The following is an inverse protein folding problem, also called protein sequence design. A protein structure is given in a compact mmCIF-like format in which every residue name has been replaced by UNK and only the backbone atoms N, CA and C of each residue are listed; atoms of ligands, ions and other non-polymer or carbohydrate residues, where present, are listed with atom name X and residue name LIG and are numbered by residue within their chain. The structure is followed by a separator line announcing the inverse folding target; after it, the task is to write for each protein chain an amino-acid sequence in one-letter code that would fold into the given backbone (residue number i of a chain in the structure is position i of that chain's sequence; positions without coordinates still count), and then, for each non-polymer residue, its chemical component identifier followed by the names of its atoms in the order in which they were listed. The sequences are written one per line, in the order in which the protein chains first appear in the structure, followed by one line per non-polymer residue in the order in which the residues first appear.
data_IF_521024438875
#
_entry.id   IF_521024438875
#
_cell.length_a   1.000
_cell.length_b   1.000
_cell.length_c   1.000
_cell.angle_alpha   90.00
_cell.angle_beta   90.00
_cell.angle_gamma   90.00
#
_symmetry.space_group_name_H-M   'P 1'
#
loop_
_entity.id
_entity.type
_entity.pdbx_description
1 polymer ?
#
# COMPACT_ATOMS: atom_id res chain seq x y z
N UNK A 1 -15.58 2.52 2.45
CA UNK A 1 -15.36 4.03 2.16
C UNK A 1 -15.96 4.38 1.32
N UNK A 2 -15.49 5.51 0.41
CA UNK A 2 -16.25 6.59 -0.37
C UNK A 2 -14.78 7.25 -0.91
N UNK A 3 -15.71 7.87 -2.45
CA UNK A 3 -14.81 8.49 -3.50
C UNK A 3 -13.69 9.52 -2.64
N UNK A 4 -14.71 10.72 -1.75
CA UNK A 4 -14.47 11.90 -0.93
C UNK A 4 -13.60 11.33 -0.01
N UNK A 5 -13.63 10.30 0.83
CA UNK A 5 -12.70 9.97 1.27
C UNK A 5 -11.05 9.63 0.82
N UNK A 6 -11.60 8.54 -0.57
CA UNK A 6 -10.28 8.41 -0.90
C UNK A 6 -9.71 9.40 -1.13
N UNK A 7 -9.97 10.34 -1.94
CA UNK A 7 -9.59 11.65 -2.69
C UNK A 7 -8.60 12.73 -1.40
N UNK A 8 -9.30 12.40 -0.26
CA UNK A 8 -8.66 12.96 1.09
C UNK A 8 -7.30 12.55 0.94
N UNK A 9 -7.22 11.19 1.59
CA UNK A 9 -6.25 10.42 1.61
C UNK A 9 -4.68 10.61 0.54
N UNK A 10 -5.65 10.00 -0.44
CA UNK A 10 -4.88 10.50 -1.82
C UNK A 10 -3.96 11.76 -1.62
N UNK A 11 -4.26 13.37 -1.03
CA UNK A 11 -3.70 14.82 -0.85
C UNK A 11 -2.86 14.36 -0.26
N UNK A 12 -2.70 13.89 1.18
CA UNK A 12 -1.56 13.38 2.13
C UNK A 12 -0.38 12.82 0.90
N UNK A 13 -0.25 12.32 -0.37
CA UNK A 13 0.70 12.05 -0.86
C UNK A 13 1.58 12.52 -1.23
N UNK A 14 1.71 13.91 -1.21
CA UNK A 14 3.38 15.24 -1.29
C UNK A 14 3.97 15.06 -0.67
N UNK A 15 4.57 16.06 -0.54
CA UNK A 15 6.19 16.05 0.40
C UNK A 15 5.57 17.11 1.54
N UNK A 16 4.36 18.33 0.97
CA UNK A 16 4.30 19.31 2.18
C UNK A 16 3.61 19.00 3.11
N UNK A 17 1.99 17.39 2.42
CA UNK A 17 1.68 16.95 3.00
C UNK A 17 1.21 15.46 4.26
N UNK A 18 2.99 15.13 3.36
CA UNK A 18 3.41 13.77 3.58
C UNK A 18 3.11 13.41 5.80
N UNK A 19 2.28 12.47 6.33
CA UNK A 19 2.49 12.25 7.42
C UNK A 19 2.67 10.55 7.44
N UNK A 20 3.39 9.54 6.39
CA UNK A 20 3.71 8.92 6.34
C UNK A 20 5.19 8.66 7.84
N UNK A 21 5.45 7.72 8.35
CA UNK A 21 6.59 8.01 9.42
C UNK A 21 7.14 6.73 9.28
N UNK A 22 6.43 5.59 8.77
CA UNK A 22 7.54 4.52 8.31
C UNK A 22 7.33 3.48 7.43
N UNK A 23 8.17 3.30 6.58
CA UNK A 23 8.27 2.23 5.48
C UNK A 23 9.14 0.86 5.64
N UNK A 24 8.46 -0.22 5.22
CA UNK A 24 8.72 -1.35 5.14
C UNK A 24 8.73 -2.01 3.92
N UNK A 25 9.81 -2.61 3.36
CA UNK A 25 9.72 -3.34 2.15
C UNK A 25 10.05 -4.76 2.18
N UNK A 26 9.75 -5.64 1.27
CA UNK A 26 10.23 -6.84 0.84
C UNK A 26 10.07 -6.70 -0.52
N UNK A 27 11.33 -7.49 -0.90
CA UNK A 27 11.93 -7.83 -2.83
C UNK A 27 11.60 -9.56 -2.76
N UNK A 28 10.62 -9.89 -3.97
CA UNK A 28 10.43 -11.65 -3.83
C UNK A 28 10.62 -11.16 -5.42
N UNK A 29 11.35 -12.75 -5.34
CA UNK A 29 11.82 -13.50 -7.12
C UNK A 29 10.35 -14.36 -7.01
N UNK A 30 10.24 -14.75 -8.17
CA UNK A 30 9.29 -15.55 -8.98
C UNK A 30 9.22 -16.98 -8.02
N UNK A 31 10.42 -17.02 -7.40
CA UNK A 31 10.83 -19.05 -6.66
C UNK A 31 10.03 -18.43 -5.43
N UNK A 32 9.22 -16.97 -5.01
CA UNK A 32 8.83 -17.33 -3.36
C UNK A 32 10.17 -16.43 -2.20
N UNK A 33 10.90 -16.38 -3.07
CA UNK A 33 12.17 -16.45 -1.74
C UNK A 33 12.35 -14.13 -1.31
N UNK A 34 12.53 -14.30 -0.32
CA UNK A 34 12.81 -12.59 -0.50
C UNK A 34 14.31 -12.33 -0.34
N UNK A 35 14.06 -11.52 -1.25
CA UNK A 35 15.79 -11.33 -1.88
C UNK A 35 16.12 -10.01 -0.69
N UNK A 36 15.13 -9.09 -0.17
CA UNK A 36 15.86 -7.67 0.39
C UNK A 36 14.55 -7.77 1.41
N UNK A 37 14.93 -7.56 2.28
CA UNK A 37 13.66 -7.07 3.02
C UNK A 37 14.69 -5.52 3.96
N UNK A 38 13.73 -4.60 4.13
CA UNK A 38 13.64 -3.15 5.19
C UNK A 38 12.82 -2.46 5.59
N UNK A 39 13.12 -1.93 6.72
CA UNK A 39 12.79 -1.34 7.86
C UNK A 39 13.18 0.03 8.01
N UNK A 40 12.28 1.32 7.51
CA UNK A 40 13.00 2.80 7.98
C UNK A 40 12.00 3.70 8.30
N UNK A 41 12.58 4.55 8.80
CA UNK A 41 11.68 5.82 8.89
C UNK A 41 11.53 6.33 7.46
N UNK A 42 10.42 6.86 7.19
CA UNK A 42 10.55 7.47 6.04
C UNK A 42 10.88 8.89 5.71
N UNK A 43 10.95 9.55 6.67
CA UNK A 43 11.38 10.68 6.64
C UNK A 43 13.18 10.43 6.22
N UNK A 44 13.76 9.37 6.35
CA UNK A 44 15.10 9.36 6.43
C UNK A 44 15.19 8.54 4.90
N UNK A 45 14.74 8.69 3.96
CA UNK A 45 14.87 8.25 2.35
C UNK A 45 15.19 9.33 1.73
N UNK A 46 16.29 9.54 0.42
CA UNK A 46 16.00 10.27 0.00
C UNK A 46 15.29 11.07 -1.00
N UNK A 47 15.17 12.56 -1.29
CA UNK A 47 13.58 13.24 -1.36
C UNK A 47 13.73 12.93 -3.11
N UNK A 48 14.51 12.46 -3.93
CA UNK A 48 13.59 11.71 -5.11
C UNK A 48 13.48 10.09 -5.22
N UNK A 49 13.77 9.35 -4.19
CA UNK A 49 12.72 8.04 -3.93
C UNK A 49 11.71 8.63 -3.01
N UNK A 50 11.62 9.12 -2.18
CA UNK A 50 10.43 9.65 -1.62
C UNK A 50 9.13 9.99 -2.69
N UNK A 51 9.68 10.94 -3.51
CA UNK A 51 8.52 11.05 -4.63
C UNK A 51 7.78 10.10 -5.42
N UNK A 52 8.91 9.10 -5.86
CA UNK A 52 8.79 7.73 -6.14
C UNK A 52 7.18 7.04 -5.36
N UNK A 53 8.13 7.27 -3.72
CA UNK A 53 6.83 5.96 -3.01
C UNK A 53 5.94 6.82 -3.13
N UNK A 54 5.45 8.44 -3.40
CA UNK A 54 4.48 8.88 -2.84
C UNK A 54 3.49 9.18 -4.01
N UNK A 55 3.99 8.75 -5.52
CA UNK A 55 3.50 8.40 -6.60
C UNK A 55 3.06 6.68 -6.80
N UNK A 56 3.77 6.03 -6.41
CA UNK A 56 2.97 4.41 -6.06
C UNK A 56 1.78 4.27 -4.80
N UNK A 57 1.96 5.16 -3.81
CA UNK A 57 0.68 4.92 -2.80
C UNK A 57 -0.68 5.88 -3.56
N UNK A 58 -0.12 6.90 -3.95
CA UNK A 58 -1.03 7.35 -5.08
C UNK A 58 -1.75 6.65 -5.92
N UNK A 59 -1.12 6.00 -6.95
CA UNK A 59 -1.62 5.05 -7.95
C UNK A 59 -2.07 3.90 -6.84
N UNK A 60 -1.66 3.27 -5.67
CA UNK A 60 -2.54 2.61 -4.76
C UNK A 60 -4.26 2.95 -4.39
N UNK A 61 -4.30 3.90 -4.71
CA UNK A 61 -6.15 4.71 -4.35
C UNK A 61 -5.88 5.57 -5.44
N UNK A 62 -5.74 4.88 -6.22
CA UNK A 62 -6.34 5.09 -7.88
C UNK A 62 -7.26 4.73 -8.70
N UNK A 63 -7.99 4.77 -9.73
CA UNK A 63 -8.84 4.24 -10.23
C UNK A 63 -10.05 4.65 -10.14
N UNK A 64 -11.30 4.19 -10.61
CA UNK A 64 -12.91 3.96 -10.63
C UNK A 64 -13.23 2.99 -9.15
N UNK A 65 -13.84 3.89 -8.31
CA UNK A 65 -14.73 3.36 -7.11
C UNK A 65 -15.89 2.28 -7.47
N UNK A 66 -15.93 1.04 -6.89
CA UNK A 66 -16.70 -0.25 -7.19
C UNK A 66 -16.13 -0.54 -7.91
N UNK A 67 -14.50 -0.27 -8.79
CA UNK A 67 -14.34 -1.30 -9.57
C UNK A 67 -12.73 -1.85 -9.95
N UNK A 68 -11.84 -0.45 -9.42
CA UNK A 68 -10.71 -0.69 -9.08
C UNK A 68 -10.43 -0.41 -7.76
N UNK A 69 -10.86 -0.09 -7.01
CA UNK A 69 -11.38 0.45 -5.32
C UNK A 69 -12.55 -0.26 -5.00
N UNK A 70 -12.33 -1.25 -3.86
CA UNK A 70 -13.34 -2.40 -3.79
C UNK A 70 -13.36 -2.01 -1.87
N UNK A 71 -14.62 -1.60 -1.34
CA UNK A 71 -14.93 -1.84 0.24
C UNK A 71 -15.03 -3.11 0.45
N UNK A 72 -14.14 -3.39 1.38
CA UNK A 72 -14.33 -4.79 1.80
C UNK A 72 -14.70 -5.14 3.35
N UNK A 73 -15.57 -5.04 4.23
CA UNK A 73 -15.65 -5.55 5.61
C UNK A 73 -15.38 -6.75 5.92
N UNK A 74 -15.04 -6.76 6.87
CA UNK A 74 -14.33 -7.99 7.89
C UNK A 74 -15.86 -8.58 8.15
N UNK A 75 -15.55 -10.05 8.45
CA UNK A 75 -16.61 -11.05 9.27
C UNK A 75 -16.71 -10.44 10.63
N UNK A 76 -17.48 -10.84 11.41
CA UNK A 76 -17.97 -11.25 12.97
C UNK A 76 -16.94 -11.35 13.39
N UNK A 77 -16.67 -12.78 13.11
CA UNK A 77 -15.42 -13.81 13.39
C UNK A 77 -13.96 -13.72 12.95
N UNK A 78 -13.39 -12.66 12.53
CA UNK A 78 -12.56 -11.91 12.08
C UNK A 78 -12.15 -10.60 12.91
N UNK A 79 -13.03 -9.75 13.45
CA UNK A 79 -13.14 -9.22 13.98
C UNK A 79 -13.12 -9.28 15.93
N UNK A 80 -12.90 -10.55 16.63
CA UNK A 80 -12.89 -11.13 17.04
C UNK A 80 -11.28 -11.61 17.66
N UNK A 81 -11.07 -11.87 19.16
CA UNK A 81 -9.85 -12.15 19.50
C UNK A 81 -9.02 -13.50 18.25
N UNK A 82 -8.15 -12.96 17.50
CA UNK A 82 -7.50 -14.64 17.20
C UNK A 82 -7.78 -13.80 15.67
N UNK A 83 -8.90 -13.30 15.71
CA UNK A 83 -9.07 -13.22 13.55
C UNK A 83 -8.37 -11.91 13.46
N UNK A 84 -8.11 -12.07 11.85
CA UNK A 84 -7.48 -11.56 10.60
C UNK A 84 -7.41 -10.01 11.09
N UNK A 85 -8.45 -9.10 11.29
CA UNK A 85 -8.47 -7.80 12.04
C UNK A 85 -7.64 -7.69 12.88
N UNK A 86 -7.47 -8.58 13.84
CA UNK A 86 -6.35 -7.93 15.27
C UNK A 86 -5.06 -8.27 14.75
N UNK A 87 -4.38 -8.71 13.37
CA UNK A 87 -3.51 -8.63 13.04
C UNK A 87 -3.24 -7.32 12.49
N UNK A 88 -3.50 -6.75 11.53
CA UNK A 88 -4.16 -5.71 11.33
C UNK A 88 -4.11 -4.64 12.15
N UNK A 89 -4.78 -4.78 13.10
CA UNK A 89 -4.47 -3.48 14.00
C UNK A 89 -3.26 -3.91 14.97
N UNK A 90 -2.51 -4.78 15.33
CA UNK A 90 -1.49 -4.91 16.14
C UNK A 90 -0.30 -3.91 15.45
N UNK A 91 -0.20 -4.21 13.58
CA UNK A 91 0.47 -4.02 12.55
C UNK A 91 0.85 -2.50 13.23
N UNK A 92 -0.55 -1.67 12.41
CA UNK A 92 -1.46 0.01 12.60
C UNK A 92 -0.69 0.23 14.18
N UNK A 93 -1.23 -0.34 15.07
CA UNK A 93 -1.02 0.53 16.71
C UNK A 93 0.38 0.07 17.24
N UNK A 94 1.41 -0.59 16.70
CA UNK A 94 2.55 -0.86 16.55
C UNK A 94 3.29 0.10 15.54
N UNK A 95 2.78 0.78 14.80
CA UNK A 95 3.67 1.55 14.06
C UNK A 95 4.76 1.18 12.93
N UNK A 96 4.05 -0.31 12.81
CA UNK A 96 5.42 -1.13 12.28
C UNK A 96 6.88 -0.98 12.18
N UNK A 97 6.91 -0.88 13.98
CA UNK A 97 8.01 -1.22 14.80
C UNK A 97 8.49 -2.41 14.89
N UNK A 98 7.34 -3.09 15.48
CA UNK A 98 8.08 -4.54 15.47
C UNK A 98 8.36 -5.38 14.11
N UNK A 99 9.48 -5.76 13.82
CA UNK A 99 9.93 -5.70 12.44
C UNK A 99 9.31 -7.66 12.30
N UNK A 100 9.24 -8.51 13.24
CA UNK A 100 8.80 -9.75 13.58
C UNK A 100 7.29 -9.81 12.43
N UNK A 101 6.59 -9.05 13.35
CA UNK A 101 5.14 -8.47 13.16
C UNK A 101 5.06 -8.43 11.49
N UNK A 102 5.94 -7.22 11.05
CA UNK A 102 6.24 -7.42 9.77
C UNK A 102 6.42 -8.31 8.90
N UNK A 103 7.73 -9.17 9.32
CA UNK A 103 8.45 -9.71 8.44
C UNK A 103 7.27 -11.20 8.44
N UNK A 104 6.24 -11.38 9.36
CA UNK A 104 5.25 -12.49 9.03
C UNK A 104 3.92 -11.86 8.52
N UNK A 105 3.56 -10.57 8.40
CA UNK A 105 2.99 -9.96 7.52
C UNK A 105 3.67 -10.26 5.94
N UNK A 106 4.72 -9.87 5.68
CA UNK A 106 5.22 -10.38 4.64
C UNK A 106 5.00 -11.85 3.53
N UNK A 107 5.24 -12.60 4.67
CA UNK A 107 5.22 -14.14 4.47
C UNK A 107 3.66 -14.11 4.30
N UNK A 108 2.73 -13.92 5.14
CA UNK A 108 1.48 -14.08 4.52
C UNK A 108 0.93 -13.89 3.22
N UNK A 109 1.72 -12.28 2.98
CA UNK A 109 1.25 -11.98 1.52
C UNK A 109 1.99 -13.08 0.21
N UNK A 110 2.99 -13.45 0.79
CA UNK A 110 4.20 -14.44 -0.60
C UNK A 110 3.71 -15.83 -0.66
N UNK A 111 2.66 -16.35 0.74
CA UNK A 111 2.05 -17.86 0.86
C UNK A 111 1.18 -17.73 -0.20
N UNK A 112 -0.17 -16.18 -0.53
CA UNK A 112 -1.03 -16.19 -0.69
C UNK A 112 -0.89 -15.61 -2.03
N UNK A 113 -0.20 -14.75 -2.25
CA UNK A 113 -0.08 -13.78 -3.59
C UNK A 113 0.66 -15.24 -4.48
N UNK A 114 -0.45 -15.69 -5.04
CA UNK A 114 -0.42 -16.27 -6.44
C UNK A 114 0.02 -15.51 -7.56
N UNK A 115 1.68 -15.46 -7.80
CA UNK A 115 2.43 -14.28 -9.36
C UNK A 115 3.45 -14.92 -9.66
N UNK A 116 3.97 -15.77 -10.84
CA UNK A 116 5.23 -16.12 -11.55
C UNK A 116 6.05 -15.21 -11.94
N UNK A 117 6.38 -14.01 -11.73
CA UNK A 117 7.28 -13.12 -11.17
C UNK A 117 7.71 -12.35 -10.47
N UNK A 118 9.07 -11.79 -10.24
CA UNK A 118 9.06 -11.07 -9.16
C UNK A 118 8.15 -9.79 -9.06
N UNK A 119 8.00 -9.49 -7.80
CA UNK A 119 7.41 -8.40 -7.19
C UNK A 119 8.38 -7.68 -5.60
N UNK A 120 7.37 -6.60 -5.50
CA UNK A 120 7.95 -5.71 -4.52
C UNK A 120 7.18 -5.38 -3.68
N UNK A 121 6.91 -5.81 -2.40
CA UNK A 121 5.94 -5.39 -1.14
C UNK A 121 6.02 -4.11 -0.70
N UNK A 122 5.68 -3.28 -0.26
CA UNK A 122 5.47 -1.91 0.20
C UNK A 122 4.40 -1.74 1.43
N UNK A 123 4.84 -1.45 2.85
CA UNK A 123 4.07 -1.34 4.05
C UNK A 123 4.48 -0.55 3.98
N UNK A 124 3.30 1.20 4.50
CA UNK A 124 3.40 2.13 4.99
C UNK A 124 2.67 2.28 6.69
N UNK A 125 3.11 3.07 7.73
CA UNK A 125 2.39 3.04 8.53
C UNK A 125 2.06 5.16 8.26
N UNK A 126 0.97 5.71 8.38
CA UNK A 126 0.75 6.75 8.74
C UNK A 126 0.16 7.83 9.84
N UNK A 127 0.07 8.88 10.22
CA UNK A 127 -0.62 9.16 11.44
C UNK A 127 -1.15 10.48 10.69
N UNK A 128 -2.25 10.71 10.05
CA UNK A 128 -3.11 11.79 9.61
C UNK A 128 -3.43 12.86 10.56
N UNK A 129 -2.98 14.00 11.19
CA UNK A 129 -4.59 14.79 11.82
C UNK A 129 -5.13 14.91 11.10
N UNK A 130 -6.41 15.04 11.10
CA UNK A 130 -7.65 15.06 10.55
C UNK A 130 -8.21 16.82 10.86
N UNK A 131 -8.38 17.44 9.99
CA UNK A 131 -8.34 19.16 9.91
C UNK A 131 -9.94 19.31 10.41
N UNK A 132 -10.66 20.12 10.85
CA UNK A 132 -11.53 20.10 11.26
C UNK A 132 -12.40 20.66 10.20
N UNK A 133 -13.65 20.68 9.48
CA UNK A 133 -14.07 21.43 7.59
C UNK A 133 -15.38 22.39 8.87
N UNK A 134 -15.00 23.80 8.31
CA UNK A 134 -16.57 24.79 8.78
C UNK A 134 -17.61 24.24 7.96
N UNK A 135 -19.54 24.49 8.44
CA UNK A 135 -19.97 24.45 7.41
C UNK A 135 -20.14 24.94 5.96
N UNK A 136 -19.02 25.55 5.81
CA UNK A 136 -18.85 26.54 4.19
C UNK A 136 -17.90 25.32 3.67
N UNK A 137 -17.15 24.05 4.11
CA UNK A 137 -16.15 23.09 3.69
C UNK A 137 -14.81 23.97 3.57
N UNK A 138 -14.37 24.71 4.33
CA UNK A 138 -13.03 25.28 5.02
C UNK A 138 -12.65 24.69 5.76
N UNK A 139 -11.42 24.25 5.27
CA UNK A 139 -10.12 23.27 6.17
C UNK A 139 -9.93 24.39 7.43
N UNK A 140 -9.96 23.95 8.65
CA UNK A 140 -9.47 24.88 9.82
C UNK A 140 -8.80 24.13 10.41
N UNK A 141 -7.12 23.95 10.07
CA UNK A 141 -5.78 23.42 10.70
C UNK A 141 -5.41 23.32 11.54
N UNK A 142 -6.01 24.66 12.46
CA UNK A 142 -5.92 25.11 14.07
C UNK A 142 -6.80 23.94 15.10
N UNK A 143 -7.75 23.31 13.77
CA UNK A 143 -8.53 22.56 14.71
C UNK A 143 -9.08 20.82 14.63
N UNK A 144 -7.83 20.73 14.46
CA UNK A 144 -8.00 19.04 14.35
C UNK A 144 -8.99 18.36 15.62
N UNK A 145 -10.01 17.33 14.89
CA UNK A 145 -11.12 16.66 15.14
C UNK A 145 -10.71 15.57 15.67
N UNK A 146 -9.99 14.79 14.92
CA UNK A 146 -9.38 13.53 15.08
C UNK A 146 -8.07 12.97 14.52
N UNK A 147 -7.25 11.71 14.70
CA UNK A 147 -6.41 11.37 14.46
C UNK A 147 -6.74 10.31 13.55
N UNK A 148 -6.57 10.04 12.22
CA UNK A 148 -6.48 8.88 11.37
C UNK A 148 -4.53 8.01 11.44
N UNK A 149 -4.90 6.86 12.17
CA UNK A 149 -3.64 6.21 12.39
C UNK A 149 -4.20 5.10 11.14
N UNK A 150 -3.27 4.71 10.01
CA UNK A 150 -3.60 4.02 9.05
C UNK A 150 -1.90 2.99 8.59
N UNK A 151 -2.71 1.95 7.91
CA UNK A 151 -1.28 1.40 6.98
C UNK A 151 -1.84 1.53 5.52
N UNK A 152 -1.02 1.54 4.02
CA UNK A 152 -1.21 1.63 3.35
C UNK A 152 -0.21 0.35 2.63
N UNK A 153 -0.61 -0.44 2.18
CA UNK A 153 -0.04 -1.64 1.38
C UNK A 153 0.05 -1.53 -0.13
N UNK A 154 0.84 -1.41 -0.60
CA UNK A 154 1.62 -1.64 -1.97
C UNK A 154 2.11 -2.90 -2.54
N UNK A 155 1.57 -3.70 -3.28
CA UNK A 155 2.49 -4.75 -4.28
C UNK A 155 2.51 -4.16 -5.63
N UNK A 156 4.27 -3.88 -5.97
CA UNK A 156 4.41 -3.68 -6.92
C UNK A 156 5.32 -4.53 -8.20
N UNK A 157 4.71 -5.30 -9.27
CA UNK A 157 5.33 -5.91 -10.21
C UNK A 157 6.84 -5.28 -9.98
N UNK A 158 7.80 -6.32 -10.76
CA UNK A 158 9.15 -6.06 -10.52
C UNK A 158 9.52 -7.15 -12.05
N UNK A 159 9.57 -6.18 -12.78
CA UNK A 159 10.22 -6.41 -14.67
C UNK A 159 11.71 -5.68 -14.80
N UNK A 160 12.11 -6.92 -15.22
CA UNK A 160 13.73 -6.74 -16.23
C UNK A 160 13.35 -5.73 -17.83
N UNK A 161 14.21 -4.73 -17.23
CA UNK A 161 14.17 -3.36 -18.21
C UNK A 161 13.99 -4.18 -20.02
N UNK A 162 13.73 -3.31 -21.12
CA UNK A 162 13.50 -4.15 -22.17
C UNK A 162 15.51 -4.29 -22.55
N UNK A 163 15.47 -5.73 -23.56
CA UNK A 163 16.98 -5.90 -24.35
C UNK A 163 16.53 -4.76 -25.15
N UNK A 164 17.83 -4.23 -25.70
CA UNK A 164 18.34 -3.32 -26.96
C UNK A 164 19.63 -2.98 -26.48
N UNK A 165 20.12 -2.28 -27.27
CA UNK A 165 21.54 -1.76 -27.59
C UNK A 165 21.65 0.00 -26.74
N UNK A 166 22.19 0.23 -26.40
CA UNK A 166 22.49 1.29 -25.21
C UNK A 166 23.95 2.11 -26.05
N UNK A 167 24.06 3.45 -25.15
CA UNK A 167 25.00 4.22 -25.37
C UNK A 167 25.65 3.94 -24.14
N UNK A 168 27.03 3.50 -24.17
CA UNK A 168 27.86 3.62 -22.69
C UNK A 168 29.09 4.72 -23.30
N UNK A 169 28.48 5.28 -22.02
CA UNK A 169 29.38 7.05 -21.92
C UNK A 169 30.93 6.71 -21.28
N UNK A 170 30.95 5.32 -20.69
CA UNK A 170 32.38 5.30 -20.18
C UNK A 170 33.64 4.79 -21.61
N UNK A 171 33.20 4.17 -21.93
CA UNK A 171 33.33 3.47 -22.70
C UNK A 171 33.47 4.53 -25.11
N UNK A 172 32.21 4.85 -24.67
CA UNK A 172 31.81 5.78 -25.66
C UNK A 172 31.88 4.75 -27.07
N UNK A 173 30.40 3.46 -27.11
CA UNK A 173 30.14 2.85 -27.75
C UNK A 173 29.06 2.77 -27.81
N UNK A 174 28.33 2.08 -28.48
CA UNK A 174 27.01 1.02 -28.96
C UNK A 174 27.00 -0.02 -28.48
N UNK A 175 26.77 -0.58 -27.57
CA UNK A 175 26.67 -2.33 -26.85
C UNK A 175 25.52 -2.88 -26.48
N UNK A 176 25.70 -3.97 -25.98
CA UNK A 176 23.92 -4.63 -25.40
C UNK A 176 23.73 -4.11 -24.07
N UNK A 177 22.71 -3.47 -23.62
CA UNK A 177 22.23 -2.72 -22.82
C UNK A 177 22.37 -3.26 -21.18
N UNK A 178 23.29 -3.12 -20.31
CA UNK A 178 22.82 -3.79 -19.11
C UNK A 178 21.12 -3.67 -18.59
N UNK A 179 20.51 -4.69 -18.01
CA UNK A 179 19.18 -4.99 -17.78
C UNK A 179 18.74 -4.38 -16.11
N UNK A 180 17.88 -3.60 -16.30
CA UNK A 180 17.79 -3.23 -14.58
C UNK A 180 16.40 -4.24 -14.29
N UNK A 181 16.23 -4.20 -13.28
CA UNK A 181 15.24 -4.43 -12.31
C UNK A 181 14.22 -3.53 -12.10
N UNK A 182 12.95 -3.32 -12.95
CA UNK A 182 12.34 -2.14 -12.29
C UNK A 182 11.13 -2.14 -11.78
N UNK A 183 10.73 -1.36 -10.83
CA UNK A 183 9.16 -2.14 -10.00
C UNK A 183 8.47 -0.87 -10.59
N UNK A 184 7.28 -1.67 -11.03
CA UNK A 184 6.44 -0.74 -12.01
C UNK A 184 5.40 -0.44 -11.12
N UNK A 185 4.23 0.34 -11.34
CA UNK A 185 3.22 0.86 -10.99
C UNK A 185 2.15 -0.17 -10.00
N UNK A 186 1.84 0.05 -8.71
CA UNK A 186 1.10 -1.18 -8.30
C UNK A 186 0.33 -1.97 -8.94
N UNK A 187 -0.40 -3.05 -8.58
CA UNK A 187 -1.38 -4.40 -9.74
C UNK A 187 -2.27 -4.66 -8.35
N UNK A 188 -1.89 -4.71 -7.60
CA UNK A 188 -2.41 -4.79 -6.20
C UNK A 188 -2.24 -4.03 -5.04
N UNK A 189 -3.16 -4.00 -3.87
CA UNK A 189 -2.83 -2.84 -2.43
C UNK A 189 -3.87 -2.98 -1.65
N UNK A 190 -4.15 -2.34 -0.35
CA UNK A 190 -5.16 -2.10 0.40
C UNK A 190 -4.78 -0.92 1.37
N UNK A 191 -5.62 -0.25 1.53
CA UNK A 191 -6.04 0.29 3.16
C UNK A 191 -6.37 0.30 4.05
N UNK A 192 -5.89 0.08 5.54
CA UNK A 192 -6.41 -0.09 6.53
C UNK A 192 -6.46 0.09 7.93
N UNK A 193 -7.33 0.70 8.69
CA UNK A 193 -9.04 0.82 8.38
C UNK A 193 -9.42 1.84 7.29
N UNK A 194 -10.49 1.28 7.30
CA UNK A 194 -11.13 2.65 5.95
C UNK A 194 -11.51 4.04 6.63
N UNK A 195 -11.69 4.71 5.85
CA UNK A 195 -11.67 6.56 6.34
C UNK A 195 -13.30 6.64 5.99
N UNK A 196 -13.71 6.55 6.68
CA UNK A 196 -15.46 7.09 6.29
C UNK A 196 -16.04 8.27 7.22
N UNK A 197 -16.18 9.16 6.77
CA UNK A 197 -16.82 10.31 7.74
C UNK A 197 -16.05 11.02 8.45
N UNK A 198 -14.81 10.82 7.63
CA UNK A 198 -13.76 11.83 8.39
C UNK A 198 -13.07 11.22 9.75
N UNK A 199 -13.37 10.06 10.06
CA UNK A 199 -12.75 9.30 10.97
C UNK A 199 -12.18 7.49 10.53
N UNK A 200 -11.39 6.76 11.33
CA UNK A 200 -11.42 5.48 11.27
C UNK A 200 -12.40 4.49 11.42
N UNK A 201 -12.53 3.81 10.37
CA UNK A 201 -13.80 2.65 10.77
C UNK A 201 -12.94 0.85 10.75
N UNK A 202 -12.64 0.26 11.57
CA UNK A 202 -11.53 -1.09 11.78
C UNK A 202 -12.65 -2.28 10.98
N UNK A 203 -14.01 -2.06 11.06
CA UNK A 203 -14.23 -3.06 10.60
C UNK A 203 -14.65 -2.95 8.73
N UNK A 204 -13.98 -1.66 8.23
CA UNK A 204 -13.78 -2.12 6.96
C UNK A 204 -11.83 -2.06 6.47
N UNK A 205 -11.80 -2.13 5.17
CA UNK A 205 -10.66 -1.27 4.57
C UNK A 205 -11.31 -1.04 2.73
N UNK A 206 -10.08 -0.64 2.50
CA UNK A 206 -10.37 -0.40 1.00
C UNK A 206 -9.03 -1.39 0.22
N UNK A 207 -9.51 -2.02 -0.34
CA UNK A 207 -8.91 -2.68 -1.82
C UNK A 207 -8.98 -2.60 -2.90
N UNK A 208 -7.32 -2.50 -3.20
CA UNK A 208 -7.25 -1.77 -5.15
C UNK A 208 -6.76 -3.00 -5.75
N UNK A 209 -7.34 -2.87 -6.44
CA UNK A 209 -6.40 -3.61 -7.80
C UNK A 209 -6.45 -2.85 -9.14
N UNK A 210 -5.26 -2.78 -9.79
CA UNK A 210 -5.04 -2.47 -11.14
C UNK A 210 -5.83 -3.29 -12.18
N UNK A 211 -6.12 -4.28 -11.78
CA UNK A 211 -6.86 -5.43 -13.15
C UNK A 211 -8.48 -6.17 -12.62
N UNK A 212 -9.66 -5.20 -11.93
CA UNK A 212 -10.74 -5.79 -11.71
C UNK A 212 -11.39 -7.45 -12.05
N UNK A 213 -10.94 -7.97 -12.92
CA UNK A 213 -10.85 -9.23 -13.20
C UNK A 213 -9.64 -10.03 -12.61
N UNK A 214 -9.00 -9.37 -11.99
CA UNK A 214 -7.57 -10.04 -11.53
C UNK A 214 -7.85 -9.68 -9.69
N UNK A 215 -8.53 -10.26 -9.12
CA UNK A 215 -9.19 -9.94 -7.53
C UNK A 215 -7.79 -10.29 -6.42
N UNK A 216 -7.19 -11.89 -6.63
CA UNK A 216 -6.87 -12.82 -5.64
C UNK A 216 -7.59 -12.86 -4.62
N UNK A 217 -8.51 -13.83 -4.84
CA UNK A 217 -9.16 -13.94 -3.60
C UNK A 217 -8.57 -14.46 -2.28
N UNK A 218 -7.49 -15.82 -3.08
CA UNK A 218 -6.85 -16.12 -1.90
C UNK A 218 -5.68 -15.85 -1.13
N UNK A 219 -5.83 -14.49 -1.44
CA UNK A 219 -4.78 -13.52 -0.78
C UNK A 219 -5.62 -12.62 -0.27
N UNK A 220 -6.79 -12.23 -0.87
CA UNK A 220 -7.96 -11.21 0.34
C UNK A 220 -8.91 -12.20 1.49
N UNK A 221 -8.74 -13.81 1.37
CA UNK A 221 -8.59 -14.33 2.22
C UNK A 221 -8.26 -15.04 3.70
N UNK A 222 -6.75 -15.37 2.99
CA UNK A 222 -5.93 -15.02 3.92
C UNK A 222 -5.50 -13.78 4.90
N UNK A 223 -5.35 -12.59 3.86
CA UNK A 223 -5.25 -11.76 5.17
C UNK A 223 -6.88 -10.70 5.55
N UNK A 224 -7.54 -11.21 5.59
CA UNK A 224 -8.98 -10.32 5.90
C UNK A 224 -9.51 -11.38 6.03
N UNK A 225 -9.70 -12.34 5.77
CA UNK A 225 -11.00 -13.89 6.60
C UNK A 225 -12.06 -13.43 5.99
N UNK A 226 -12.40 -13.38 4.10
CA UNK A 226 -13.36 -12.56 3.44
C UNK A 226 -12.73 -13.54 2.33
N UNK A 227 -14.19 -13.37 1.16
CA UNK A 227 -14.49 -13.33 -0.30
C UNK A 227 -14.13 -12.22 -0.91
N UNK A 228 -13.82 -11.38 -2.23
CA UNK A 228 -13.94 -10.74 -2.40
C UNK A 228 -15.61 -10.18 -2.60
N UNK A 229 -15.75 -9.14 -2.55
CA UNK A 229 -17.35 -8.89 -3.46
C UNK A 229 -17.74 -9.17 -4.37
N UNK A 230 -18.54 -9.78 -5.31
CA UNK A 230 -18.62 -10.55 -6.31
C UNK A 230 -18.90 -8.85 -7.20
N UNK A 231 -17.88 -8.71 -8.48
CA UNK A 231 -17.85 -7.32 -9.50
C UNK A 231 -19.31 -7.48 -10.02
N UNK A 232 -20.15 -6.68 -9.92
CA UNK A 232 -21.30 -6.38 -10.49
C UNK A 232 -21.26 -6.37 -11.94
#
# INVERSE_FOLDING_TARGET
MNKAGVLEIRKQFTQERCTIDRICSCYVNHEKEKLFVSHRSFGSLPEEETFKYLELFKHTLGGTFGKNLLSISFPLEEEMTGGKQEFLLKLRDGGLKDEALVDEFFDLVIANYANGENYYIILVHASYDVPGVTKDGIEMEDASENVYEYLLCSICPVTLSKAGLGYNEEKNVIEERNRDWQVEQPGKGFLFPAFIDRASDIHELLYFTKKPDELHPEMIEALFGTVPPLSS
#
